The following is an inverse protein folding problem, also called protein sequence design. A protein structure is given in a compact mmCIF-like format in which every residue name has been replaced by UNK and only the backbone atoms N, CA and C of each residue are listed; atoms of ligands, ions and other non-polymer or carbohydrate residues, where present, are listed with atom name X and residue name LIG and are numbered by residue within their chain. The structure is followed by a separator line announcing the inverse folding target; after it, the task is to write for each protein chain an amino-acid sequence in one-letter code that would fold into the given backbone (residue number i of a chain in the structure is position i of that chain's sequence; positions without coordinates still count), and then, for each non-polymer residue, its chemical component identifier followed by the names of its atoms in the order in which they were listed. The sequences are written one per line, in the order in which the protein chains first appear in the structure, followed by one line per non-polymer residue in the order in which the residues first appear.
data_IF_827692427946
#
_entry.id   IF_827692427946
#
_cell.length_a   1.000
_cell.length_b   1.000
_cell.length_c   1.000
_cell.angle_alpha   90.00
_cell.angle_beta   90.00
_cell.angle_gamma   90.00
#
_symmetry.space_group_name_H-M   'P 1'
#
loop_
_entity.id
_entity.type
_entity.pdbx_description
1 polymer ?
#
# COMPACT_ATOMS: atom_id res chain seq x y z
N UNK A 1 -3.67 11.03 -19.05
CA UNK A 1 -2.13 11.33 -17.95
C UNK A 1 -2.88 11.82 -17.14
N UNK A 2 -3.87 13.19 -17.23
CA UNK A 2 -4.01 13.92 -15.98
C UNK A 2 -5.03 12.68 -14.89
N UNK A 3 -5.64 12.33 -15.57
CA UNK A 3 -6.69 11.21 -14.31
C UNK A 3 -5.74 9.92 -13.33
N UNK A 4 -4.38 9.62 -14.10
CA UNK A 4 -3.69 8.54 -13.54
C UNK A 4 -2.85 9.40 -12.12
N UNK A 5 -2.72 10.43 -12.32
CA UNK A 5 -1.78 11.03 -10.92
C UNK A 5 -3.07 11.34 -10.31
N UNK A 6 -4.20 12.18 -10.80
CA UNK A 6 -5.09 12.52 -9.69
C UNK A 6 -5.93 11.20 -8.57
N UNK A 7 -6.28 9.90 -9.49
CA UNK A 7 -6.45 9.03 -8.81
C UNK A 7 -5.46 7.66 -7.92
N UNK A 8 -3.70 8.34 -8.14
CA UNK A 8 -3.15 8.00 -7.28
C UNK A 8 -3.20 9.05 -6.21
N UNK A 9 -3.25 10.46 -6.40
CA UNK A 9 -3.36 11.31 -5.21
C UNK A 9 -4.47 10.72 -4.18
N UNK A 10 -5.13 11.28 -4.87
CA UNK A 10 -6.57 10.54 -3.82
C UNK A 10 -6.60 9.31 -3.36
N UNK A 11 -5.82 8.33 -3.77
CA UNK A 11 -5.95 7.24 -3.20
C UNK A 11 -5.01 7.38 -1.94
N UNK A 12 -3.40 8.03 -1.80
CA UNK A 12 -2.31 8.29 -1.30
C UNK A 12 -2.94 9.32 0.07
N UNK A 13 -3.64 10.16 0.14
CA UNK A 13 -4.17 11.24 0.88
C UNK A 13 -5.14 10.20 2.04
N UNK A 14 -6.22 9.48 1.55
CA UNK A 14 -6.87 8.50 2.75
C UNK A 14 -5.80 7.84 3.13
N UNK A 15 -5.19 6.74 2.53
CA UNK A 15 -4.02 6.03 3.22
C UNK A 15 -3.22 6.28 4.04
N UNK A 16 -2.12 7.79 3.95
CA UNK A 16 -1.66 8.75 4.75
C UNK A 16 -2.15 8.68 5.77
N UNK A 17 -3.22 9.23 6.61
CA UNK A 17 -3.69 9.76 7.65
C UNK A 17 -4.82 9.12 7.87
N UNK A 18 -4.93 7.53 7.77
CA UNK A 18 -5.57 6.52 8.59
C UNK A 18 -4.44 5.76 8.92
N UNK A 19 -3.44 5.54 8.43
CA UNK A 19 -2.55 4.71 8.18
C UNK A 19 -1.54 4.50 10.06
N UNK A 20 -1.55 6.01 10.57
CA UNK A 20 -0.80 5.96 11.61
C UNK A 20 -2.08 5.21 12.89
N UNK A 21 -3.59 5.67 12.60
CA UNK A 21 -4.73 5.34 13.67
C UNK A 21 -4.49 3.66 13.62
N UNK A 22 -4.08 2.86 12.55
CA UNK A 22 -3.76 1.68 12.04
C UNK A 22 -2.63 1.12 13.55
N UNK A 23 -1.24 1.73 13.34
CA UNK A 23 -0.32 1.27 14.44
C UNK A 23 -0.73 1.28 15.79
N UNK A 24 -1.58 2.47 16.33
CA UNK A 24 -1.86 2.72 17.43
C UNK A 24 -2.67 1.75 17.87
N UNK A 25 -1.99 1.05 19.44
CA UNK A 25 -2.42 -0.21 19.99
C UNK A 25 -3.82 0.19 20.79
N UNK A 26 -4.03 1.83 21.03
CA UNK A 26 -5.37 2.03 21.42
C UNK A 26 -6.15 1.68 21.27
N UNK A 27 -6.35 2.55 19.47
CA UNK A 27 -7.52 1.95 18.59
C UNK A 27 -7.81 1.01 18.67
N UNK A 28 -7.12 -0.53 18.39
CA UNK A 28 -7.52 -1.61 18.47
C UNK A 28 -7.87 -2.30 19.71
N UNK A 29 -7.84 -1.32 20.37
CA UNK A 29 -7.80 -1.88 22.42
C UNK A 29 -9.62 -1.79 22.19
N UNK A 30 -9.68 -0.48 21.75
CA UNK A 30 -10.37 0.15 22.09
C UNK A 30 -12.41 -0.05 21.10
N UNK A 31 -11.60 0.25 19.80
CA UNK A 31 -12.61 -0.09 18.48
C UNK A 31 -12.27 -0.78 17.51
N UNK A 32 -12.45 -1.92 17.64
CA UNK A 32 -11.65 -3.15 16.97
C UNK A 32 -12.04 -3.30 15.74
N UNK A 33 -13.85 -2.40 15.84
CA UNK A 33 -14.89 -2.75 14.44
C UNK A 33 -14.12 -1.39 14.15
N UNK A 34 -13.84 -0.22 14.37
CA UNK A 34 -13.51 1.10 13.30
C UNK A 34 -11.65 0.51 13.00
N UNK A 35 -11.05 -0.27 13.39
CA UNK A 35 -9.90 -0.78 13.28
C UNK A 35 -10.49 -1.66 11.38
N UNK A 36 -11.19 -2.77 11.54
CA UNK A 36 -11.53 -3.43 10.98
C UNK A 36 -11.81 -2.69 9.70
N UNK A 37 -12.86 -1.63 9.89
CA UNK A 37 -13.40 -1.23 8.77
C UNK A 37 -12.26 -0.74 7.76
N UNK A 38 -11.55 0.56 8.64
CA UNK A 38 -10.11 1.57 8.02
C UNK A 38 -9.46 0.71 7.37
N UNK A 39 -8.92 -1.00 8.15
CA UNK A 39 -8.01 -2.02 7.41
C UNK A 39 -8.50 -2.32 5.76
N UNK A 40 -9.70 -2.37 6.22
CA UNK A 40 -10.57 -2.76 4.57
C UNK A 40 -10.41 -1.30 3.96
N UNK A 41 -10.59 -0.31 3.94
CA UNK A 41 -10.31 0.71 3.27
C UNK A 41 -8.87 1.41 2.88
N UNK A 42 -7.90 0.93 3.78
CA UNK A 42 -6.54 1.14 3.34
C UNK A 42 -6.36 -0.40 2.53
N UNK A 43 -7.10 -1.04 2.47
CA UNK A 43 -6.66 -2.12 1.52
C UNK A 43 -7.22 -2.37 0.25
N UNK A 44 -8.08 -1.42 0.33
CA UNK A 44 -9.15 -1.46 -1.41
C UNK A 44 -7.66 0.10 -1.85
N UNK A 45 -7.64 1.07 -1.13
CA UNK A 45 -7.16 2.19 -1.07
C UNK A 45 -5.40 2.07 -2.03
N UNK A 46 -4.65 0.87 -1.45
CA UNK A 46 -3.42 0.40 -1.57
C UNK A 46 -3.65 -0.15 -2.71
N UNK A 47 -4.54 -1.41 -3.25
CA UNK A 47 -4.39 -2.21 -4.13
C UNK A 47 -4.30 -1.20 -5.51
N UNK A 48 -5.65 -0.03 -5.19
CA UNK A 48 -6.04 0.93 -6.58
C UNK A 48 -4.30 1.64 -6.79
N UNK A 49 -3.43 2.28 -5.47
CA UNK A 49 -2.71 2.94 -5.61
C UNK A 49 -1.37 2.17 -5.99
N UNK A 50 -1.10 1.03 -6.00
CA UNK A 50 0.04 -0.24 -6.22
C UNK A 50 -0.41 -0.37 -7.93
N UNK A 51 -1.56 -0.47 -8.07
CA UNK A 51 -1.96 -0.58 -9.68
C UNK A 51 -2.07 0.69 -10.63
N UNK A 52 -1.99 1.76 -9.97
CA UNK A 52 -1.79 2.64 -10.53
C UNK A 52 0.06 2.86 -10.78
N UNK A 53 0.75 2.95 -9.36
CA UNK A 53 2.03 3.42 -9.03
C UNK A 53 2.66 2.36 -10.54
N UNK A 54 1.81 1.18 -10.87
CA UNK A 54 1.97 0.17 -12.08
C UNK A 54 2.58 0.90 -13.17
N UNK A 55 1.08 1.35 -13.56
CA UNK A 55 0.47 1.61 -14.80
C UNK A 55 1.04 2.89 -14.86
N UNK A 56 1.51 3.98 -14.00
CA UNK A 56 2.78 4.90 -14.05
C UNK A 56 3.99 5.12 -14.70
N UNK A 57 4.44 3.90 -13.90
CA UNK A 57 5.89 3.30 -14.22
C UNK A 57 5.70 2.80 -15.61
N UNK A 58 4.41 1.95 -16.49
CA UNK A 58 4.73 1.49 -17.82
C UNK A 58 4.75 2.61 -19.05
N UNK A 59 4.12 3.52 -18.14
CA UNK A 59 4.34 5.02 -19.55
C UNK A 59 4.64 6.24 -19.17
N UNK A 60 5.89 6.09 -17.55
CA UNK A 60 6.71 7.22 -17.34
C UNK A 60 7.79 6.84 -18.40
N UNK A 61 7.38 7.70 -19.60
CA UNK A 61 8.62 7.95 -20.94
C UNK A 61 9.74 8.73 -20.41
N UNK A 62 10.10 8.87 -19.23
CA UNK A 62 11.16 9.69 -18.74
C UNK A 62 12.22 8.91 -17.75
N UNK A 63 12.04 7.87 -16.90
CA UNK A 63 12.99 6.95 -16.04
C UNK A 63 13.44 6.13 -16.68
N UNK A 64 14.73 6.12 -16.00
CA UNK A 64 15.79 5.14 -16.48
C UNK A 64 15.35 4.04 -16.10
N UNK A 65 15.62 2.98 -16.75
CA UNK A 65 15.55 1.22 -17.19
C UNK A 65 15.54 0.84 -15.56
N UNK A 66 16.59 1.01 -14.63
CA UNK A 66 16.46 0.65 -13.83
C UNK A 66 15.54 1.29 -12.65
N UNK A 67 14.73 2.32 -12.72
CA UNK A 67 13.87 2.89 -12.10
C UNK A 67 12.82 2.33 -12.27
N UNK A 68 12.27 1.89 -13.50
CA UNK A 68 11.39 0.93 -13.70
C UNK A 68 11.51 -0.26 -13.19
N UNK A 69 12.60 -1.15 -13.69
CA UNK A 69 12.61 -2.25 -12.87
C UNK A 69 12.71 -2.36 -10.79
N UNK A 70 13.02 -1.41 -10.87
CA UNK A 70 12.84 -1.40 -9.04
C UNK A 70 11.34 -0.92 -9.18
N UNK A 71 10.25 -0.05 -9.16
CA UNK A 71 8.63 -0.14 -9.39
C UNK A 71 8.38 -1.17 -9.86
N UNK A 72 8.30 -1.97 -10.64
CA UNK A 72 7.97 -3.39 -11.09
C UNK A 72 8.44 -4.28 -9.22
N UNK A 73 9.49 -4.33 -9.43
CA UNK A 73 9.78 -5.93 -8.44
C UNK A 73 9.50 -5.09 -7.20
N UNK A 74 8.85 -4.31 -6.83
CA UNK A 74 8.88 -3.89 -5.23
C UNK A 74 7.03 -3.97 -5.08
N UNK A 75 6.81 -3.11 -6.35
CA UNK A 75 5.33 -2.97 -6.65
C UNK A 75 4.68 -4.58 -7.07
N UNK A 76 4.98 -5.20 -7.01
CA UNK A 76 4.43 -6.88 -7.21
C UNK A 76 4.94 -7.74 -5.95
N UNK A 77 6.32 -7.22 -5.03
CA UNK A 77 6.29 -7.38 -3.95
C UNK A 77 5.08 -6.92 -2.66
N UNK A 78 5.24 -5.57 -3.00
CA UNK A 78 3.76 -5.06 -2.34
C UNK A 78 2.36 -5.94 -2.69
N UNK A 79 1.84 -6.21 -3.85
CA UNK A 79 0.91 -7.36 -3.75
C UNK A 79 1.29 -8.61 -3.12
N UNK A 80 2.17 -9.14 -3.11
CA UNK A 80 2.56 -10.30 -2.57
C UNK A 80 2.30 -10.63 -0.81
N UNK A 81 2.98 -9.42 -0.19
CA UNK A 81 2.77 -9.36 1.34
C UNK A 81 1.50 -8.39 1.68
N UNK A 82 0.45 -8.22 0.51
CA UNK A 82 -0.26 -7.53 1.17
C UNK A 82 -2.05 -9.15 0.97
N UNK A 83 -1.31 -10.18 -0.15
CA UNK A 83 -2.20 -11.13 -0.09
C UNK A 83 -1.82 -11.88 1.01
N UNK A 84 -0.51 -12.20 1.46
CA UNK A 84 -0.04 -12.76 2.85
C UNK A 84 -0.71 -12.48 4.30
N UNK A 85 -0.76 -10.74 3.75
CA UNK A 85 -1.19 -9.90 4.80
C UNK A 85 -3.01 -10.50 5.01
N UNK A 86 -3.48 -10.44 3.96
CA UNK A 86 -4.89 -10.89 3.92
C UNK A 86 -5.45 -12.04 4.23
N UNK A 87 -4.53 -12.91 3.77
CA UNK A 87 -4.82 -14.71 4.13
C UNK A 87 -4.61 -14.75 6.02
N UNK A 88 -3.48 -14.41 5.51
CA UNK A 88 -3.04 -14.46 7.75
C UNK A 88 -4.03 -14.24 8.58
N UNK A 89 -5.02 -13.03 8.20
CA UNK A 89 -5.48 -12.38 8.88
C UNK A 89 -7.24 -13.07 8.78
N UNK A 90 -7.51 -13.75 7.19
CA UNK A 90 -8.81 -15.00 7.54
C UNK A 90 -8.36 -16.35 8.43
N UNK A 91 -7.07 -16.83 8.32
CA UNK A 91 -6.66 -18.03 8.77
C UNK A 91 -6.45 -17.04 10.78
N UNK A 92 -6.90 -16.01 10.92
CA UNK A 92 -6.73 -15.80 12.11
C UNK A 92 -5.26 -15.75 13.04
N UNK A 93 -4.19 -16.11 12.23
CA UNK A 93 -3.24 -15.69 12.50
C UNK A 93 -2.66 -13.93 12.87
N UNK A 94 -2.86 -13.54 13.86
CA UNK A 94 -2.65 -12.24 14.03
C UNK A 94 -1.21 -12.10 14.04
N UNK A 95 -0.10 -12.97 14.45
CA UNK A 95 1.26 -12.92 14.58
C UNK A 95 1.64 -12.14 13.07
N UNK A 96 1.29 -13.25 11.79
CA UNK A 96 1.88 -13.55 10.60
C UNK A 96 0.93 -12.01 10.27
N UNK A 97 -0.24 -11.82 10.02
CA UNK A 97 -0.63 -10.69 9.89
C UNK A 97 0.25 -8.93 9.86
N UNK A 98 0.73 -9.17 11.25
CA UNK A 98 1.72 -8.06 11.54
C UNK A 98 2.53 -7.74 10.97
N UNK A 99 3.77 -9.07 10.99
CA UNK A 99 4.84 -8.76 9.78
C UNK A 99 4.49 -8.61 8.39
N UNK A 100 3.36 -9.36 7.92
CA UNK A 100 3.39 -8.77 6.70
C UNK A 100 2.56 -7.50 6.37
N UNK A 101 1.63 -7.12 7.38
CA UNK A 101 1.33 -5.35 7.62
C UNK A 101 2.70 -4.86 7.11
N UNK A 102 3.50 -4.68 8.19
CA UNK A 102 4.39 -4.43 8.32
C UNK A 102 5.88 -3.96 7.16
N UNK A 103 5.85 -4.97 6.77
CA UNK A 103 6.36 -5.29 5.38
C UNK A 103 5.78 -4.57 4.15
N UNK A 104 4.45 -4.70 4.01
CA UNK A 104 3.63 -3.79 2.91
C UNK A 104 3.71 -2.68 3.28
N UNK A 105 3.61 -2.01 4.67
CA UNK A 105 3.83 -0.25 3.98
C UNK A 105 5.80 -0.27 4.08
N UNK A 106 6.51 -0.61 4.25
CA UNK A 106 7.85 -0.74 4.06
C UNK A 106 7.85 -0.29 3.01
N UNK A 107 7.52 -1.17 2.10
CA UNK A 107 7.86 -1.72 0.43
C UNK A 107 6.87 -0.25 -0.49
N UNK A 108 5.89 -0.27 0.19
CA UNK A 108 4.86 1.27 -0.38
C UNK A 108 5.66 2.14 -0.51
N UNK A 109 6.12 2.46 0.69
CA UNK A 109 7.12 3.71 1.04
C UNK A 109 8.16 3.46 0.15
N UNK A 110 9.08 2.95 0.00
CA UNK A 110 10.31 2.55 -0.67
C UNK A 110 9.29 3.32 -2.32
N UNK A 111 8.46 2.46 -2.96
CA UNK A 111 7.85 2.52 -4.38
C UNK A 111 7.63 4.22 -4.71
N UNK A 112 7.06 4.91 -3.35
CA UNK A 112 6.60 6.03 -3.16
C UNK A 112 7.59 6.65 -3.38
N UNK A 113 8.54 6.39 -2.88
CA UNK A 113 9.87 7.34 -2.62
C UNK A 113 10.53 7.56 -4.06
N UNK A 114 10.20 6.45 -5.03
CA UNK A 114 11.05 6.39 -5.81
C UNK A 114 10.71 7.56 -7.41
N UNK A 115 11.69 8.28 -8.01
CA UNK A 115 11.69 9.15 -8.73
C UNK A 115 10.54 9.38 -9.80
N UNK A 116 10.06 8.17 -10.59
CA UNK A 116 8.83 7.77 -11.45
C UNK A 116 7.87 8.26 -10.78
N UNK A 117 7.39 8.23 -9.27
CA UNK A 117 6.29 8.16 -8.90
C UNK A 117 5.81 9.36 -8.00
N UNK A 118 6.95 9.90 -7.45
CA UNK A 118 6.97 11.41 -7.00
C UNK A 118 6.61 12.76 -7.40
#
# INVERSE_FOLDING_TARGET
MRLGKEVHLWSVLPAGTLLPLQFLPIVRRKNIKFHRYTGRLLFVTLLLGNTCALGIAHNSFGGTLETRVWVYTLGTMVFLALFKSWTAIRQNKIASHRIWAIRTWGWVGCVRSSPCVS
#
